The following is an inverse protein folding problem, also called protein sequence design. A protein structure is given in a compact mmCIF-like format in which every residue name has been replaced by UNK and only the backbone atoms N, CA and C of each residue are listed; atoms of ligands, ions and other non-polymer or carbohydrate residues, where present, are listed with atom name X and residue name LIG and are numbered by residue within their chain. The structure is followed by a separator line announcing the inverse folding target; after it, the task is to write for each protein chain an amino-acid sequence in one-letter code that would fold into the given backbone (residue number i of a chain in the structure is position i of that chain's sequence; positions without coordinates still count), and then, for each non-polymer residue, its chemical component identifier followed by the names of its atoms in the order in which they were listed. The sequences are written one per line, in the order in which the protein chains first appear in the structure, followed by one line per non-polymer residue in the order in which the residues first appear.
data_IF_495565452352
#
_entry.id   IF_495565452352
#
_cell.length_a   1.000
_cell.length_b   1.000
_cell.length_c   1.000
_cell.angle_alpha   90.00
_cell.angle_beta   90.00
_cell.angle_gamma   90.00
#
_symmetry.space_group_name_H-M   'P 1'
#
loop_
_entity.id
_entity.type
_entity.pdbx_description
1 polymer ?
#
# COMPACT_ATOMS: atom_id res chain seq x y z
N UNK A 1 -5.96 12.10 1.19
CA UNK A 1 -5.09 12.08 0.80
C UNK A 1 -3.82 13.27 0.08
N UNK A 2 -2.44 13.58 0.07
CA UNK A 2 -1.62 14.39 -0.33
C UNK A 2 -1.52 14.36 -1.35
N UNK A 3 -1.53 15.81 -2.37
CA UNK A 3 -1.45 15.89 -3.29
C UNK A 3 -0.49 15.29 -4.52
N UNK A 4 0.71 15.44 -3.40
CA UNK A 4 1.90 14.40 -4.21
C UNK A 4 2.42 13.25 -3.44
N UNK A 5 1.55 12.40 -3.29
CA UNK A 5 1.56 11.04 -2.27
C UNK A 5 2.30 10.08 -2.99
N UNK A 6 1.91 9.64 -4.24
CA UNK A 6 2.75 8.45 -5.18
C UNK A 6 4.01 9.50 -5.53
N UNK A 7 4.17 10.50 -6.08
CA UNK A 7 5.27 11.09 -6.23
C UNK A 7 6.64 11.02 -5.02
N UNK A 8 6.07 11.35 -3.70
CA UNK A 8 6.81 10.99 -2.80
C UNK A 8 7.19 9.78 -2.40
N UNK A 9 6.49 8.55 -2.67
CA UNK A 9 6.53 7.26 -2.38
C UNK A 9 7.65 6.66 -3.43
N UNK A 10 7.45 7.13 -4.60
CA UNK A 10 8.56 6.88 -5.87
C UNK A 10 9.49 7.46 -5.35
N UNK A 11 9.64 8.77 -5.23
CA UNK A 11 10.95 9.34 -4.98
C UNK A 11 11.74 8.74 -3.37
N UNK A 12 11.10 8.15 -2.37
CA UNK A 12 11.50 7.49 -1.31
C UNK A 12 12.28 5.94 -1.51
N UNK A 13 11.70 5.64 -2.32
CA UNK A 13 11.88 4.45 -3.22
C UNK A 13 13.13 4.25 -4.06
N UNK A 14 13.66 6.00 -4.79
CA UNK A 14 14.44 5.58 -5.11
C UNK A 14 15.57 6.08 -4.75
N UNK A 15 15.43 6.16 -3.14
CA UNK A 15 16.35 6.93 -2.63
C UNK A 15 17.01 5.84 -1.88
N UNK A 16 16.30 4.61 -1.89
CA UNK A 16 17.06 2.97 -1.51
C UNK A 16 16.16 2.77 -0.78
N UNK A 17 14.89 2.46 0.35
CA UNK A 17 14.31 2.04 1.19
C UNK A 17 14.05 0.86 0.47
N UNK A 18 13.98 -0.27 1.55
CA UNK A 18 13.86 -1.54 1.37
C UNK A 18 12.28 -2.14 1.42
N UNK A 19 11.54 -1.57 2.18
CA UNK A 19 10.21 -1.68 1.93
C UNK A 19 9.19 -0.63 1.08
N UNK A 20 8.04 -0.76 0.75
CA UNK A 20 6.82 -0.21 0.15
C UNK A 20 6.18 -0.40 0.86
N UNK A 21 5.40 0.99 1.62
CA UNK A 21 4.71 0.73 2.50
C UNK A 21 3.32 1.80 2.36
N UNK A 22 2.17 1.63 2.83
CA UNK A 22 0.68 1.94 2.75
C UNK A 22 -0.25 1.97 3.93
N UNK A 23 -1.24 2.82 3.98
CA UNK A 23 -1.86 3.13 5.30
C UNK A 23 -3.65 2.92 5.13
N UNK A 24 -3.96 1.87 4.01
CA UNK A 24 -5.69 1.94 3.25
C UNK A 24 -6.11 2.16 4.46
N UNK A 25 -6.48 1.97 5.82
CA UNK A 25 -7.71 2.01 6.47
C UNK A 25 -7.82 3.69 6.79
N UNK A 26 -6.85 4.47 6.72
CA UNK A 26 -6.14 5.71 7.00
C UNK A 26 -6.77 6.91 5.65
N UNK A 27 -7.03 6.15 4.25
CA UNK A 27 -7.39 6.74 2.68
C UNK A 27 -9.03 7.48 3.24
N UNK A 28 -9.28 8.36 2.29
CA UNK A 28 -10.55 8.99 2.09
C UNK A 28 -12.01 7.94 2.09
N UNK A 29 -11.53 7.37 0.99
CA UNK A 29 -12.69 6.31 0.94
C UNK A 29 -12.03 4.58 0.77
N UNK A 30 -12.95 3.91 1.26
CA UNK A 30 -12.56 2.23 1.02
C UNK A 30 -12.06 2.03 -0.64
N UNK A 31 -12.19 2.65 -1.96
CA UNK A 31 -11.59 2.25 -2.64
C UNK A 31 -10.50 2.89 -3.21
N UNK A 32 -10.37 4.35 -2.53
CA UNK A 32 -8.73 4.96 -2.44
C UNK A 32 -8.10 3.79 -1.00
N UNK A 33 -8.37 3.26 -0.30
CA UNK A 33 -7.78 2.30 0.38
C UNK A 33 -7.38 1.40 -0.26
N UNK A 34 -8.11 0.44 -0.96
CA UNK A 34 -7.87 -0.66 -2.28
C UNK A 34 -6.75 0.03 -2.94
N UNK A 35 -6.95 0.62 -3.57
CA UNK A 35 -5.72 1.48 -4.70
C UNK A 35 -4.54 1.95 -4.03
N UNK A 36 -4.59 2.06 -2.79
CA UNK A 36 -3.12 2.40 -1.92
C UNK A 36 -2.50 0.89 -1.70
N UNK A 37 -3.15 -0.40 -1.54
CA UNK A 37 -2.60 -1.30 -1.42
C UNK A 37 -2.43 -1.79 -2.82
N UNK A 38 -2.81 -1.55 -4.01
CA UNK A 38 -2.61 -1.09 -5.55
C UNK A 38 -1.27 -1.03 -5.81
N UNK A 39 -0.92 0.08 -5.41
CA UNK A 39 0.05 0.58 -5.54
C UNK A 39 1.45 0.41 -5.03
N UNK A 40 0.96 -0.36 -4.23
CA UNK A 40 2.29 -0.69 -2.95
C UNK A 40 2.91 -2.00 -3.71
N UNK A 41 2.28 -2.65 -4.20
CA UNK A 41 2.33 -3.69 -4.77
C UNK A 41 3.16 -3.51 -6.17
N UNK A 42 2.21 -2.53 -6.99
CA UNK A 42 3.22 -1.59 -8.40
C UNK A 42 4.68 -1.53 -8.33
N UNK A 43 4.77 -0.86 -7.24
CA UNK A 43 5.99 0.23 -6.96
C UNK A 43 6.86 -0.79 -6.53
N UNK A 44 6.59 -2.15 -5.47
CA UNK A 44 7.65 -3.30 -4.86
C UNK A 44 7.98 -3.93 -6.04
N UNK A 45 7.10 -4.53 -6.82
CA UNK A 45 7.60 -4.96 -8.74
C UNK A 45 8.10 -4.01 -8.89
N UNK A 46 8.15 -2.73 -9.60
CA UNK A 46 9.16 -2.02 -9.96
C UNK A 46 10.92 -1.78 -9.45
N UNK A 47 10.80 -1.38 -8.06
CA UNK A 47 11.70 -1.16 -7.43
C UNK A 47 12.58 -2.65 -6.92
N UNK A 48 11.94 -4.29 -6.99
CA UNK A 48 12.63 -5.00 -6.31
C UNK A 48 12.58 -5.02 -4.65
N UNK A 49 11.82 -5.07 -3.96
CA UNK A 49 11.81 -4.50 -3.27
C UNK A 49 10.27 -5.10 -2.35
N UNK A 50 10.32 -5.43 -0.85
CA UNK A 50 9.25 -5.90 -0.03
C UNK A 50 8.28 -5.17 0.10
N UNK A 51 7.12 -5.89 0.47
CA UNK A 51 5.93 -4.73 0.81
C UNK A 51 5.74 -5.14 2.78
N UNK A 52 5.58 -3.87 3.08
CA UNK A 52 5.08 -3.72 4.48
C UNK A 52 4.02 -2.80 4.83
N UNK A 53 2.73 -3.03 5.43
CA UNK A 53 1.21 -2.31 5.46
C UNK A 53 1.10 -2.08 6.43
N UNK A 54 0.90 -0.65 6.99
CA UNK A 54 -0.15 -0.18 8.01
C UNK A 54 -1.27 -0.78 8.13
N UNK A 55 -1.99 -2.47 7.80
CA UNK A 55 -3.21 -2.62 7.60
C UNK A 55 -4.26 -2.94 8.62
N UNK A 56 -5.22 -2.43 8.54
CA UNK A 56 -6.63 -2.74 9.15
C UNK A 56 -6.26 -1.99 10.59
N UNK A 57 -5.14 -1.30 11.44
CA UNK A 57 -5.27 -0.70 12.32
C UNK A 57 -6.33 0.44 12.86
N UNK A 58 -7.18 -0.29 13.02
CA UNK A 58 -8.72 0.50 13.78
C UNK A 58 -9.21 -0.69 14.62
N UNK A 59 -9.79 0.23 15.44
CA UNK A 59 -11.30 -0.60 15.66
C UNK A 59 -12.92 -1.06 14.75
N UNK A 60 -12.28 -0.29 13.80
CA UNK A 60 -13.52 -0.87 13.16
C UNK A 60 -13.44 -2.61 12.23
N UNK A 61 -15.03 -3.02 12.46
CA UNK A 61 -15.05 -4.65 12.05
C UNK A 61 -15.13 -4.18 10.16
N UNK A 62 -15.43 -3.32 10.00
CA UNK A 62 -15.53 -2.77 8.09
C UNK A 62 -13.74 -2.82 7.45
N UNK A 63 -12.71 -2.49 8.41
CA UNK A 63 -11.57 -2.04 7.93
C UNK A 63 -11.17 -4.00 7.28
N UNK A 64 -11.06 -4.41 6.33
CA UNK A 64 -10.83 -5.77 5.65
C UNK A 64 -9.67 -5.39 4.57
N UNK A 65 -8.87 -4.45 4.37
CA UNK A 65 -7.79 -4.45 3.33
C UNK A 65 -7.00 -5.59 3.37
N UNK A 66 -6.64 -6.41 4.45
CA UNK A 66 -6.02 -7.26 4.33
C UNK A 66 -6.67 -8.13 3.44
N UNK A 67 -7.79 -8.71 2.90
CA UNK A 67 -7.96 -9.33 1.60
C UNK A 67 -7.55 -9.27 0.80
N UNK A 68 -7.35 -7.44 0.45
CA UNK A 68 -6.88 -7.05 -0.75
C UNK A 68 -5.49 -7.31 -0.92
N UNK A 69 -4.86 -7.19 0.53
CA UNK A 69 -3.38 -7.55 0.57
C UNK A 69 -3.22 -8.99 0.37
N UNK A 70 -3.73 -9.70 1.06
CA UNK A 70 -3.36 -11.42 0.76
C UNK A 70 -3.75 -11.75 -0.68
N UNK A 71 -4.65 -11.07 -1.49
CA UNK A 71 -5.02 -11.32 -2.98
C UNK A 71 -3.74 -10.84 -3.47
N UNK A 72 -3.04 -9.48 -3.44
CA UNK A 72 -1.75 -9.21 -4.19
C UNK A 72 -1.00 -10.18 -4.33
N UNK A 73 -0.96 -10.33 -2.72
CA UNK A 73 0.41 -11.07 -2.22
C UNK A 73 0.64 -12.50 -3.09
N UNK A 74 -0.97 -13.66 -3.37
CA UNK A 74 -1.29 -14.65 -3.87
C UNK A 74 -0.89 -14.41 -5.13
N UNK A 75 -1.24 -13.37 -6.03
CA UNK A 75 -1.06 -13.34 -7.63
C UNK A 75 0.66 -12.76 -7.80
N UNK A 76 1.35 -12.25 -7.29
CA UNK A 76 2.27 -11.60 -7.24
C UNK A 76 3.83 -12.03 -6.78
N UNK A 77 3.18 -13.05 -5.66
CA UNK A 77 4.40 -13.38 -4.75
C UNK A 77 5.17 -12.59 -3.40
#
# INVERSE_FOLDING_TARGET
TFPEGEGNLRRAMAMGCDCVGAIPHNELTREDGVRSVELAFDLAEEFDRLVDIHCDETGDDQSRFVEVMAKETILRG
#
